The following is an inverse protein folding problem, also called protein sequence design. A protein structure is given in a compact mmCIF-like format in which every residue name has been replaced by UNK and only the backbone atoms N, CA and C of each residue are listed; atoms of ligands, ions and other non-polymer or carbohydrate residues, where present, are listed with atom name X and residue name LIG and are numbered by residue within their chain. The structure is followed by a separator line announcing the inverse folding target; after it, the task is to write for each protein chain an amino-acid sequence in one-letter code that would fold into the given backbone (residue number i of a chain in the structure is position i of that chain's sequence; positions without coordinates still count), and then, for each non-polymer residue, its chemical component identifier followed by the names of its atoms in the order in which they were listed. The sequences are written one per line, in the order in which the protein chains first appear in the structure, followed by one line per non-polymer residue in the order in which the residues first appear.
data_IF_282098035613
#
_entry.id   IF_282098035613
#
_cell.length_a   1.000
_cell.length_b   1.000
_cell.length_c   1.000
_cell.angle_alpha   90.00
_cell.angle_beta   90.00
_cell.angle_gamma   90.00
#
_symmetry.space_group_name_H-M   'P 1'
#
loop_
_entity.id
_entity.type
_entity.pdbx_description
1 polymer ?
#
# COMPACT_ATOMS: atom_id res chain seq x y z
N UNK A 1 -23.88 -1.10 25.83
CA UNK A 1 -23.36 -1.51 23.88
C UNK A 1 -22.23 -1.95 24.40
N UNK A 2 -21.02 -1.35 25.01
CA UNK A 2 -19.72 -1.37 25.10
C UNK A 2 -19.26 -2.98 26.27
N UNK A 3 -20.63 -3.20 26.58
CA UNK A 3 -20.22 -4.97 27.21
C UNK A 3 -20.30 -6.03 26.84
N UNK A 4 -19.14 -7.01 26.56
CA UNK A 4 -19.02 -7.95 26.09
C UNK A 4 -20.32 -9.08 26.34
N UNK A 5 -20.83 -8.61 27.50
CA UNK A 5 -21.68 -9.88 27.98
C UNK A 5 -23.36 -9.20 27.25
N UNK A 6 -23.08 -8.32 26.66
CA UNK A 6 -24.52 -7.58 26.04
C UNK A 6 -24.85 -8.51 24.90
N UNK A 7 -23.49 -8.33 24.38
CA UNK A 7 -23.33 -9.41 22.67
C UNK A 7 -23.22 -10.50 23.30
N UNK A 8 -23.14 -11.15 23.99
CA UNK A 8 -22.74 -12.68 24.30
C UNK A 8 -24.39 -13.54 24.64
N UNK A 9 -24.81 -12.43 25.09
CA UNK A 9 -26.39 -12.96 25.89
C UNK A 9 -26.95 -12.95 24.70
N UNK A 10 -26.99 -12.04 23.54
CA UNK A 10 -27.90 -11.53 22.18
C UNK A 10 -27.20 -12.36 21.38
N UNK A 11 -26.14 -13.72 21.92
CA UNK A 11 -25.73 -14.41 20.21
C UNK A 11 -25.25 -13.38 19.20
N UNK A 12 -24.58 -12.37 19.80
CA UNK A 12 -23.84 -11.71 18.94
C UNK A 12 -24.91 -10.52 17.76
N UNK A 13 -26.51 -10.64 17.80
CA UNK A 13 -27.12 -10.60 17.69
C UNK A 13 -28.05 -9.14 18.26
N UNK A 14 -27.67 -8.27 19.17
CA UNK A 14 -28.14 -7.56 20.15
C UNK A 14 -28.75 -6.17 19.24
N UNK A 15 -27.73 -5.94 17.99
CA UNK A 15 -28.00 -5.57 16.72
C UNK A 15 -28.10 -5.74 15.70
N UNK A 16 -28.76 -5.31 14.47
CA UNK A 16 -28.80 -5.87 13.13
C UNK A 16 -27.59 -5.77 12.65
N UNK A 17 -27.03 -6.88 11.92
CA UNK A 17 -25.53 -7.53 11.07
C UNK A 17 -25.95 -7.14 10.11
N UNK A 18 -25.06 -5.90 9.75
CA UNK A 18 -24.50 -5.22 8.57
C UNK A 18 -24.13 -6.46 7.64
N UNK A 19 -25.45 -7.14 6.94
CA UNK A 19 -25.56 -8.33 6.14
C UNK A 19 -24.57 -7.48 4.63
N UNK A 20 -24.71 -6.50 4.36
CA UNK A 20 -24.31 -6.03 2.97
C UNK A 20 -22.39 -6.08 3.13
N UNK A 21 -22.01 -5.57 4.16
CA UNK A 21 -20.37 -5.80 4.45
C UNK A 21 -20.17 -7.09 4.61
N UNK A 22 -20.88 -8.10 5.41
CA UNK A 22 -20.46 -9.32 5.55
C UNK A 22 -20.46 -10.44 3.92
N UNK A 23 -21.48 -9.88 3.30
CA UNK A 23 -21.41 -10.80 1.50
C UNK A 23 -19.96 -9.89 1.07
N UNK A 24 -19.74 -8.51 1.09
CA UNK A 24 -19.02 -7.90 0.43
C UNK A 24 -17.83 -9.19 0.72
N UNK A 25 -17.57 -9.05 2.16
CA UNK A 25 -16.23 -9.63 2.90
C UNK A 25 -16.29 -10.92 2.26
N UNK A 26 -17.39 -11.81 2.18
CA UNK A 26 -17.57 -13.67 1.81
C UNK A 26 -16.85 -13.37 -0.08
N UNK A 27 -17.19 -12.25 -0.46
CA UNK A 27 -17.06 -12.09 -1.68
C UNK A 27 -15.30 -12.05 -2.26
N UNK A 28 -14.64 -11.02 -1.45
CA UNK A 28 -13.29 -11.16 -0.93
C UNK A 28 -12.41 -12.31 -1.07
N UNK A 29 -13.07 -12.65 0.35
CA UNK A 29 -12.78 -14.35 0.76
C UNK A 29 -12.54 -15.19 -0.10
N UNK A 30 -13.70 -15.49 -1.12
CA UNK A 30 -13.91 -16.51 -2.47
C UNK A 30 -12.85 -15.98 -3.35
N UNK A 31 -12.73 -14.45 -3.40
CA UNK A 31 -11.53 -13.92 -4.32
C UNK A 31 -10.21 -14.67 -4.09
N UNK A 32 -9.85 -14.25 -2.88
CA UNK A 32 -8.87 -15.09 -2.34
C UNK A 32 -8.11 -16.40 -2.21
N UNK A 33 -9.16 -17.34 -2.14
CA UNK A 33 -9.20 -18.82 -2.15
C UNK A 33 -8.97 -18.67 -4.12
N UNK A 34 -9.71 -18.18 -4.59
CA UNK A 34 -9.05 -18.36 -6.05
C UNK A 34 -8.34 -18.08 -6.70
N UNK A 35 -7.62 -17.09 -5.79
CA UNK A 35 -6.42 -16.90 -6.44
C UNK A 35 -4.99 -17.65 -5.67
N UNK A 36 -5.38 -18.82 -4.82
CA UNK A 36 -4.35 -19.68 -4.73
C UNK A 36 -4.29 -19.33 -3.06
N UNK A 37 -5.41 -18.50 -2.09
CA UNK A 37 -5.22 -18.51 -0.60
C UNK A 37 -3.81 -17.86 -0.09
N UNK A 38 -3.88 -18.02 1.09
CA UNK A 38 -3.01 -16.97 1.57
C UNK A 38 -1.89 -16.96 1.34
N UNK A 39 -1.35 -18.39 1.43
CA UNK A 39 0.48 -18.48 0.82
C UNK A 39 0.77 -17.65 -0.56
N UNK A 40 0.01 -17.57 -1.50
CA UNK A 40 0.14 -17.47 -2.92
C UNK A 40 -0.29 -15.79 -2.86
N UNK A 41 -1.28 -15.28 -1.60
CA UNK A 41 -1.42 -13.73 -1.91
C UNK A 41 0.05 -13.57 -1.28
N UNK A 42 0.54 -13.63 0.05
CA UNK A 42 1.67 -13.77 0.54
C UNK A 42 3.09 -13.46 -0.50
N UNK A 43 3.38 -14.47 -0.95
CA UNK A 43 4.24 -14.58 -2.32
C UNK A 43 4.39 -13.56 -3.20
N UNK A 44 2.68 -13.39 -3.96
CA UNK A 44 3.01 -11.69 -4.31
C UNK A 44 3.17 -10.68 -4.12
N UNK A 45 2.76 -10.66 -2.82
CA UNK A 45 2.90 -9.36 -2.04
C UNK A 45 4.40 -9.41 -1.58
N UNK A 46 5.25 -10.12 -1.64
CA UNK A 46 6.95 -10.37 -1.02
C UNK A 46 7.09 -9.99 -2.56
N UNK A 47 7.06 -10.38 -3.37
CA UNK A 47 7.56 -10.09 -5.08
C UNK A 47 7.42 -8.59 -5.65
N UNK A 48 6.16 -8.22 -5.18
CA UNK A 48 5.86 -6.36 -5.58
C UNK A 48 6.54 -5.61 -4.54
N UNK A 49 6.76 -5.73 -3.07
CA UNK A 49 7.21 -5.30 -2.23
C UNK A 49 8.64 -4.75 -2.60
N UNK A 50 9.42 -5.96 -2.58
CA UNK A 50 10.76 -6.49 -3.39
C UNK A 50 11.18 -5.39 -4.61
N UNK A 51 9.95 -5.51 -5.04
CA UNK A 51 11.29 -5.13 -7.05
C UNK A 51 10.70 -2.77 -6.09
N UNK A 52 9.66 -2.30 -5.19
CA UNK A 52 10.21 -1.00 -4.95
C UNK A 52 11.47 -0.98 -4.15
N UNK A 53 11.03 -1.37 -2.77
CA UNK A 53 12.48 -2.11 -1.95
C UNK A 53 13.76 -1.86 -2.73
N UNK A 54 14.46 -2.80 -3.43
CA UNK A 54 15.43 -3.06 -3.91
C UNK A 54 15.80 -1.80 -4.93
N UNK A 55 14.59 -0.78 -5.44
CA UNK A 55 15.28 0.40 -5.93
C UNK A 55 14.84 1.49 -5.35
N UNK A 56 14.62 1.28 -3.96
CA UNK A 56 14.86 2.83 -3.05
C UNK A 56 15.92 2.24 -2.21
N UNK A 57 16.27 0.95 -2.27
CA UNK A 57 17.93 0.95 -1.62
C UNK A 57 18.76 0.94 -2.56
N UNK A 58 18.78 1.63 -3.85
CA UNK A 58 19.85 1.59 -4.51
C UNK A 58 19.74 3.04 -5.29
N UNK A 59 18.50 3.73 -4.86
CA UNK A 59 18.31 5.29 -5.07
C UNK A 59 19.21 6.06 -4.64
N UNK A 60 19.56 7.09 -5.48
CA UNK A 60 20.19 8.18 -5.19
C UNK A 60 19.51 9.40 -4.71
N UNK A 61 18.12 9.45 -5.33
CA UNK A 61 17.27 10.55 -4.81
C UNK A 61 15.97 9.92 -3.96
N UNK A 62 15.78 9.11 -3.98
CA UNK A 62 14.92 7.83 -3.54
C UNK A 62 15.46 7.69 -2.06
N UNK A 63 14.76 7.84 -0.79
CA UNK A 63 15.55 6.83 0.22
C UNK A 63 14.08 6.13 1.15
N UNK A 64 13.96 5.14 1.00
CA UNK A 64 12.96 4.65 2.35
C UNK A 64 12.83 4.68 3.82
N UNK A 65 12.06 4.96 4.31
CA UNK A 65 11.86 6.00 6.11
C UNK A 65 11.96 5.04 6.80
N UNK A 66 11.83 3.57 6.33
CA UNK A 66 11.52 2.42 7.48
C UNK A 66 12.51 1.34 7.36
N UNK A 67 13.37 1.33 8.69
CA UNK A 67 14.40 0.16 8.55
C UNK A 67 13.76 -1.52 8.15
N UNK A 68 14.93 -1.99 7.34
CA UNK A 68 14.05 -3.17 6.88
C UNK A 68 13.67 -4.77 7.55
N UNK A 69 14.07 -4.41 8.54
CA UNK A 69 13.30 -5.45 9.55
C UNK A 69 11.45 -5.27 9.81
N UNK A 70 11.00 -3.97 9.95
CA UNK A 70 10.16 -3.27 9.96
C UNK A 70 9.03 -3.13 8.67
N UNK A 71 9.68 -3.12 7.52
CA UNK A 71 9.12 -3.04 6.30
C UNK A 71 7.71 -3.50 6.02
N UNK A 72 6.81 -3.22 6.07
CA UNK A 72 5.20 -3.13 5.28
C UNK A 72 5.55 -3.70 3.92
N UNK A 73 4.66 -4.61 3.73
CA UNK A 73 4.33 -5.29 2.13
C UNK A 73 3.44 -4.36 1.79
N UNK A 74 2.77 -3.61 2.19
CA UNK A 74 1.38 -3.15 1.56
C UNK A 74 1.37 -1.28 1.87
N UNK A 75 2.72 -0.78 2.54
CA UNK A 75 2.50 0.63 2.61
C UNK A 75 3.92 0.88 2.65
N UNK A 76 4.42 1.88 1.35
CA UNK A 76 5.93 1.72 1.64
C UNK A 76 6.10 3.38 1.52
N UNK A 77 6.46 3.68 2.80
CA UNK A 77 6.77 5.79 2.92
C UNK A 77 8.26 5.55 2.09
N UNK A 78 8.65 6.74 1.80
CA UNK A 78 9.59 7.41 1.04
C UNK A 78 9.69 8.93 1.43
N UNK A 79 10.88 9.35 0.70
CA UNK A 79 11.30 10.87 0.37
C UNK A 79 12.29 10.83 -0.22
N UNK A 80 12.49 11.90 -0.44
CA UNK A 80 13.68 12.31 -1.62
C UNK A 80 14.52 13.57 -0.26
N UNK A 81 14.43 13.73 0.80
CA UNK A 81 15.07 15.22 1.39
C UNK A 81 14.75 15.93 1.16
N UNK A 82 14.30 16.16 0.10
CA UNK A 82 13.79 17.67 0.02
C UNK A 82 12.28 17.86 0.10
N UNK A 83 11.68 18.42 0.44
CA UNK A 83 10.18 18.96 0.39
C UNK A 83 9.77 19.39 -0.92
N UNK A 84 10.24 20.50 -1.57
CA UNK A 84 10.17 20.85 -2.80
C UNK A 84 9.91 19.81 -3.71
N UNK A 85 11.37 18.87 -3.80
CA UNK A 85 11.23 18.08 -4.50
C UNK A 85 10.39 16.50 -4.63
N UNK A 86 10.01 16.41 -2.94
CA UNK A 86 8.42 15.67 -2.84
C UNK A 86 7.47 16.00 -3.56
N UNK A 87 7.46 17.45 -3.40
CA UNK A 87 5.98 17.91 -3.71
C UNK A 87 6.29 18.29 -5.31
N UNK A 88 6.93 18.04 -6.12
CA UNK A 88 6.96 18.11 -7.64
C UNK A 88 7.05 16.71 -8.24
N UNK A 89 7.57 15.30 -7.21
CA UNK A 89 7.28 14.32 -7.66
C UNK A 89 5.98 13.53 -7.45
N UNK A 90 5.27 14.05 -6.39
CA UNK A 90 3.62 13.99 -6.42
C UNK A 90 2.94 14.53 -7.79
N UNK A 91 3.51 15.84 -7.92
CA UNK A 91 2.50 16.45 -8.86
C UNK A 91 2.96 15.79 -10.31
N UNK A 92 4.52 15.56 -10.27
CA UNK A 92 4.41 14.88 -11.88
C UNK A 92 3.90 13.56 -12.15
N UNK A 93 3.83 12.36 -10.63
CA UNK A 93 3.44 11.30 -11.07
C UNK A 93 1.73 11.19 -10.48
N UNK A 94 1.19 12.13 -10.64
CA UNK A 94 -0.62 12.33 -10.51
C UNK A 94 -0.49 12.88 -12.09
N UNK A 95 -0.12 13.71 -12.48
CA UNK A 95 0.05 13.86 -14.20
C UNK A 95 -0.03 12.76 -14.91
N UNK A 96 1.31 11.84 -14.38
CA UNK A 96 1.59 10.66 -15.30
C UNK A 96 0.37 9.01 -14.83
N UNK A 97 -0.59 9.87 -13.83
CA UNK A 97 -1.45 8.76 -13.79
C UNK A 97 -1.60 7.92 -12.49
N UNK A 98 -0.47 8.40 -11.45
CA UNK A 98 -0.07 7.88 -10.32
C UNK A 98 -0.88 8.45 -9.36
N UNK A 99 -2.12 8.34 -8.54
CA UNK A 99 -2.54 8.63 -7.98
C UNK A 99 -2.50 8.44 -6.26
N UNK A 100 -2.24 9.51 -5.31
CA UNK A 100 -2.38 8.81 -4.41
C UNK A 100 -1.30 8.45 -3.63
N UNK A 101 0.12 9.40 -4.17
CA UNK A 101 1.42 8.57 -3.63
C UNK A 101 1.61 10.09 -2.90
N UNK A 102 0.99 10.87 -2.04
CA UNK A 102 1.34 11.65 -1.11
C UNK A 102 1.39 11.08 -0.08
N UNK A 103 2.41 11.46 0.52
CA UNK A 103 2.47 10.53 2.05
C UNK A 103 1.63 11.01 3.13
N UNK A 104 1.40 11.06 4.66
CA UNK A 104 0.39 10.97 5.64
C UNK A 104 0.56 12.80 6.06
N UNK A 105 -0.20 13.72 6.24
CA UNK A 105 0.12 14.60 6.46
C UNK A 105 0.68 15.10 7.77
N UNK A 106 0.45 13.65 8.81
CA UNK A 106 1.52 14.21 9.71
C UNK A 106 2.96 13.53 9.80
N UNK A 107 3.22 12.75 8.46
CA UNK A 107 4.65 12.11 8.49
C UNK A 107 5.32 12.99 7.36
N UNK A 108 4.46 13.43 6.13
CA UNK A 108 4.82 13.84 5.06
C UNK A 108 5.46 13.31 3.91
N UNK A 109 6.48 13.52 2.86
CA UNK A 109 6.85 12.98 1.74
C UNK A 109 6.03 12.10 0.92
N UNK A 110 6.43 10.71 0.30
CA UNK A 110 5.76 9.99 -0.41
C UNK A 110 5.14 8.48 0.29
N UNK A 111 4.35 8.38 -0.02
CA UNK A 111 3.38 6.44 0.51
C UNK A 111 3.25 5.87 -1.17
N UNK A 112 3.46 4.66 -1.09
CA UNK A 112 3.07 3.79 -2.02
C UNK A 112 2.06 2.75 -1.34
N UNK A 113 0.68 2.69 -1.76
CA UNK A 113 0.18 1.85 -1.77
C UNK A 113 -0.20 0.69 -2.15
N UNK A 114 0.54 -0.05 -2.04
CA UNK A 114 0.52 -1.43 -2.76
C UNK A 114 -0.41 -2.74 -2.43
N UNK A 115 -1.80 -2.49 -2.28
CA UNK A 115 -2.47 -3.70 -1.24
C UNK A 115 -2.52 -4.90 -2.43
N UNK A 116 -3.29 -6.09 -1.46
CA UNK A 116 -3.14 -7.19 -2.31
C UNK A 116 -4.14 -6.99 -3.91
N UNK A 117 -4.64 -5.98 -4.20
CA UNK A 117 -5.42 -6.08 -5.13
C UNK A 117 -4.53 -5.43 -6.09
N UNK A 118 -3.42 -4.41 -5.84
CA UNK A 118 -2.35 -4.06 -7.24
C UNK A 118 -1.70 -5.25 -7.67
N UNK A 119 -1.79 -4.93 -8.97
CA UNK A 119 -1.32 -6.01 -9.61
C UNK A 119 0.52 -5.68 -9.68
N UNK A 120 1.42 -6.22 -10.24
CA UNK A 120 2.92 -6.17 -10.29
C UNK A 120 3.39 -5.59 -10.92
N UNK A 121 2.75 -5.11 -12.51
CA UNK A 121 2.87 -3.90 -13.42
C UNK A 121 2.39 -2.82 -13.05
N UNK A 122 1.78 -2.85 -11.97
CA UNK A 122 1.39 -1.09 -11.66
C UNK A 122 2.95 -0.56 -10.38
N UNK A 123 3.30 -1.77 -9.93
CA UNK A 123 4.28 -1.35 -8.70
C UNK A 123 5.51 -0.55 -10.25
N UNK A 124 5.76 -2.21 -10.94
CA UNK A 124 6.71 -1.95 -11.91
C UNK A 124 7.07 -0.65 -12.53
N UNK A 125 5.80 -0.24 -12.61
CA UNK A 125 5.18 1.22 -13.64
C UNK A 125 5.98 2.18 -12.97
N UNK A 126 5.66 2.36 -11.26
CA UNK A 126 5.87 2.90 -10.59
C UNK A 126 7.23 3.24 -11.09
N UNK A 127 8.00 2.51 -10.33
CA UNK A 127 9.16 2.75 -10.46
C UNK A 127 9.83 2.76 -11.59
N UNK A 128 9.70 2.25 -12.90
CA UNK A 128 10.27 3.04 -14.10
C UNK A 128 9.58 4.35 -14.11
N UNK A 129 8.81 5.47 -13.62
CA UNK A 129 8.36 6.48 -13.59
C UNK A 129 9.67 7.40 -12.46
N UNK A 130 9.42 6.20 -11.71
CA UNK A 130 10.76 6.91 -10.46
C UNK A 130 12.12 7.17 -10.78
N UNK A 131 12.48 6.13 -11.53
CA UNK A 131 14.14 5.54 -12.22
C UNK A 131 13.97 7.12 -13.30
N UNK A 132 13.18 7.45 -14.00
CA UNK A 132 13.22 8.65 -15.19
C UNK A 132 13.18 10.17 -14.32
N UNK A 133 12.35 9.90 -13.28
CA UNK A 133 11.99 11.33 -12.37
C UNK A 133 13.29 11.14 -11.56
N UNK A 134 13.98 10.59 -11.26
CA UNK A 134 15.39 10.38 -10.58
C UNK A 134 17.01 11.02 -12.12
N UNK A 135 16.62 10.58 -13.05
CA UNK A 135 17.60 10.92 -14.08
C UNK A 135 17.45 12.27 -14.53
N UNK A 136 16.45 12.61 -14.11
CA UNK A 136 15.51 13.96 -15.12
C UNK A 136 16.44 15.32 -13.76
N UNK A 137 16.56 15.11 -12.50
CA UNK A 137 16.49 15.38 -10.87
C UNK A 137 18.09 15.54 -10.34
N UNK A 138 18.35 14.40 -9.90
CA UNK A 138 19.41 13.84 -9.50
C UNK A 138 20.63 14.46 -10.14
#
# INVERSE_FOLDING_TARGET
MLKFKTQADAGSLYNTPNCYCIYVCGKVFKWLKKMGGLEEMQRRNIEKAKILYDFLDQSKLFKGTVVPEDRSLMNVPFVTGDKDMDAKFVKEAKEAGFVNLKGHRTVGGMRASIYNAMPKEGVEALVAFMKKFEEENA
#
